data_IF_665750728739
#
_entry.id   IF_665750728739
#
_cell.length_a   1.000
_cell.length_b   1.000
_cell.length_c   1.000
_cell.angle_alpha   90.00
_cell.angle_beta   90.00
_cell.angle_gamma   90.00
#
_symmetry.space_group_name_H-M   'P 1'
#
loop_
_entity.id
_entity.type
_entity.pdbx_description
1 polymer ?
#
# COMPACT_ATOMS: atom_id res chain seq x y z
N UNK A 1 14.58 16.38 74.97
CA UNK A 1 13.81 16.88 73.83
C UNK A 1 14.18 16.41 72.58
N UNK A 2 13.60 15.53 71.77
CA UNK A 2 14.33 14.85 71.01
C UNK A 2 13.58 15.05 69.35
N UNK A 3 14.48 15.64 68.47
CA UNK A 3 14.01 16.48 67.08
C UNK A 3 13.49 15.36 66.40
N UNK A 4 12.32 15.55 66.07
CA UNK A 4 11.64 15.14 64.49
C UNK A 4 11.82 15.51 63.61
N UNK A 5 12.74 14.18 63.04
CA UNK A 5 13.06 14.49 61.64
C UNK A 5 12.14 14.12 60.20
N UNK A 6 11.84 15.29 59.36
CA UNK A 6 10.40 15.23 58.75
C UNK A 6 11.58 14.59 57.53
N UNK A 7 11.20 13.30 56.94
CA UNK A 7 11.41 13.15 55.56
C UNK A 7 10.57 13.32 54.28
N UNK A 8 11.21 14.73 53.55
CA UNK A 8 10.00 14.94 52.44
C UNK A 8 11.02 13.79 51.30
N UNK A 9 9.63 13.38 50.77
CA UNK A 9 9.60 12.14 49.81
C UNK A 9 9.32 13.26 48.66
N UNK A 10 10.74 13.24 47.69
CA UNK A 10 10.01 13.98 46.55
C UNK A 10 10.34 12.62 45.38
N UNK A 11 8.53 12.45 45.03
CA UNK A 11 8.02 11.56 44.28
C UNK A 11 8.14 11.85 42.49
N UNK A 12 9.17 11.95 41.95
CA UNK A 12 10.33 11.93 40.91
C UNK A 12 8.83 11.33 39.85
N UNK A 13 8.11 12.37 39.30
CA UNK A 13 6.86 11.82 38.61
C UNK A 13 7.48 11.27 36.67
N UNK A 14 7.75 10.04 36.29
CA UNK A 14 8.51 10.18 35.07
C UNK A 14 7.06 10.00 34.09
N UNK A 15 7.18 11.56 33.12
CA UNK A 15 6.66 11.69 32.11
C UNK A 15 6.99 10.45 30.94
N UNK A 16 6.33 9.21 30.65
CA UNK A 16 6.70 8.52 29.38
C UNK A 16 6.00 9.37 28.46
N UNK A 17 6.60 10.18 27.59
CA UNK A 17 6.20 10.66 26.44
C UNK A 17 6.45 9.57 25.29
N UNK A 18 5.08 8.92 25.12
CA UNK A 18 4.88 7.94 24.10
C UNK A 18 4.87 8.15 22.52
N UNK A 19 6.02 8.63 21.89
CA UNK A 19 6.32 9.12 20.63
C UNK A 19 5.66 8.31 19.82
N UNK A 20 4.38 8.66 19.57
CA UNK A 20 3.21 7.96 18.16
C UNK A 20 4.24 8.36 16.81
N UNK A 21 5.20 7.30 16.85
CA UNK A 21 5.20 7.04 15.31
C UNK A 21 4.24 7.32 14.33
N UNK A 22 3.66 8.16 13.59
CA UNK A 22 2.41 7.98 12.89
C UNK A 22 2.61 6.74 11.45
N UNK A 23 2.01 6.48 11.17
CA UNK A 23 2.11 5.03 10.18
C UNK A 23 2.43 5.85 9.19
N UNK A 24 3.53 5.03 8.39
CA UNK A 24 3.69 5.42 6.59
C UNK A 24 2.94 5.84 5.61
N UNK A 25 1.37 5.39 6.66
CA UNK A 25 0.57 5.28 5.52
C UNK A 25 -0.73 5.68 5.45
N UNK A 26 -1.47 6.44 4.86
CA UNK A 26 -3.15 6.79 5.38
C UNK A 26 -3.96 6.33 5.82
N UNK A 27 -4.71 6.47 6.82
CA UNK A 27 -5.79 5.47 7.41
C UNK A 27 -7.18 6.13 6.95
N UNK A 28 -7.02 6.77 6.34
CA UNK A 28 -8.50 7.42 5.38
C UNK A 28 -8.43 7.88 4.12
N UNK A 29 -9.48 8.46 3.39
CA UNK A 29 -9.40 8.77 2.02
C UNK A 29 -10.76 8.50 0.95
N UNK A 30 -10.57 8.97 -0.09
CA UNK A 30 -12.01 8.89 -0.65
C UNK A 30 -12.22 7.82 -1.10
N UNK A 31 -13.76 7.72 -0.44
CA UNK A 31 -15.22 6.71 -0.95
C UNK A 31 -15.67 7.13 -1.98
N UNK A 32 -16.40 5.88 -2.29
CA UNK A 32 -17.59 5.94 -3.35
C UNK A 32 -18.57 4.93 -2.87
N UNK A 33 -19.71 4.92 -3.32
CA UNK A 33 -20.92 3.88 -2.85
C UNK A 33 -20.24 2.81 -3.36
N UNK A 34 -21.07 0.86 -3.22
CA UNK A 34 -20.94 0.12 -3.53
C UNK A 34 -19.57 -0.76 -3.58
N UNK A 35 -19.45 -1.90 -4.76
CA UNK A 35 -18.59 -2.75 -4.32
C UNK A 35 -17.56 -2.75 -5.19
N UNK A 36 -17.51 -1.20 -5.98
CA UNK A 36 -16.03 -1.37 -6.83
C UNK A 36 -15.38 0.07 -6.65
N UNK A 37 -14.41 0.20 -7.03
CA UNK A 37 -13.61 1.04 -6.84
C UNK A 37 -13.19 2.34 -8.21
N UNK A 38 -13.48 3.29 -8.22
CA UNK A 38 -13.65 4.60 -9.28
C UNK A 38 -12.26 5.44 -9.32
N UNK A 39 -11.85 5.51 -10.54
CA UNK A 39 -10.59 6.58 -10.71
C UNK A 39 -11.60 7.92 -11.05
N UNK A 40 -11.11 8.90 -10.30
CA UNK A 40 -11.18 10.81 -10.00
C UNK A 40 -10.48 11.28 -10.99
N UNK A 41 -11.49 12.49 -11.53
CA UNK A 41 -10.68 13.52 -12.12
C UNK A 41 -9.10 13.65 -11.52
N UNK A 42 -7.47 13.58 -12.24
CA UNK A 42 -6.47 13.75 -11.20
C UNK A 42 -6.02 12.16 -10.96
N UNK A 43 -6.46 11.32 -11.51
CA UNK A 43 -5.94 9.85 -11.27
C UNK A 43 -5.73 8.97 -9.77
N UNK A 44 -6.83 9.72 -9.01
CA UNK A 44 -7.08 9.67 -7.82
C UNK A 44 -8.08 8.32 -7.82
N UNK A 45 -7.98 7.38 -7.08
CA UNK A 45 -8.76 6.11 -6.68
C UNK A 45 -9.34 6.13 -5.68
N UNK A 46 -11.23 6.86 -5.54
CA UNK A 46 -11.83 6.11 -4.45
C UNK A 46 -12.40 5.00 -4.25
N UNK A 47 -12.00 4.47 -3.17
CA UNK A 47 -12.44 2.94 -2.31
C UNK A 47 -13.85 2.76 -2.36
N UNK A 48 -14.15 1.54 -2.78
CA UNK A 48 -15.41 1.56 -2.68
C UNK A 48 -16.13 1.27 -1.05
N UNK A 49 -17.12 1.58 -0.53
CA UNK A 49 -17.45 1.68 0.93
C UNK A 49 -18.05 0.62 1.38
N UNK A 50 -18.53 -0.50 0.64
CA UNK A 50 -18.75 -2.16 1.22
C UNK A 50 -17.17 -2.81 1.06
N UNK A 51 -16.14 -2.13 0.63
CA UNK A 51 -14.70 -3.28 0.89
C UNK A 51 -14.16 -2.83 2.16
N UNK A 52 -13.77 -4.29 2.44
CA UNK A 52 -13.27 -4.42 3.86
C UNK A 52 -12.00 -3.09 4.01
N UNK A 53 -11.85 -2.88 5.69
CA UNK A 53 -10.67 -1.84 5.75
C UNK A 53 -9.82 -1.66 5.44
N UNK A 54 -9.07 -3.00 5.07
CA UNK A 54 -7.52 -3.23 4.53
C UNK A 54 -7.20 -2.83 2.93
N UNK A 55 -8.65 -3.06 1.77
CA UNK A 55 -8.94 -3.13 0.61
C UNK A 55 -8.90 -1.37 0.74
N UNK A 56 -9.79 -1.05 1.42
CA UNK A 56 -9.93 0.38 1.11
C UNK A 56 -8.25 1.45 1.62
N UNK A 57 -7.52 0.90 2.66
CA UNK A 57 -6.81 1.15 3.03
C UNK A 57 -5.37 1.27 1.63
N UNK A 58 -5.50 -0.24 1.22
CA UNK A 58 -4.47 -0.43 0.05
C UNK A 58 -4.48 0.78 -1.15
N UNK A 59 -5.90 0.91 -1.39
CA UNK A 59 -6.20 2.00 -2.43
C UNK A 59 -6.03 3.55 -2.00
N UNK A 60 -6.00 4.06 -0.50
CA UNK A 60 -5.51 5.09 -0.12
C UNK A 60 -4.17 5.01 -0.15
N UNK A 61 -3.29 4.55 0.39
CA UNK A 61 -1.99 4.12 0.30
C UNK A 61 -1.62 4.10 -1.12
N UNK A 62 -1.89 4.03 -2.01
CA UNK A 62 -1.32 3.71 -3.70
C UNK A 62 -1.78 5.25 -3.93
N UNK A 63 -3.06 5.68 -3.29
CA UNK A 63 -3.04 7.06 -4.11
C UNK A 63 -2.01 8.21 -3.51
N UNK A 64 -1.01 8.12 -2.82
CA UNK A 64 0.04 8.47 -2.25
C UNK A 64 1.52 8.31 -2.94
N UNK A 65 1.03 7.31 -3.81
CA UNK A 65 2.34 7.65 -5.38
C UNK A 65 2.33 7.75 -6.61
N UNK A 66 1.13 8.48 -6.74
CA UNK A 66 0.56 8.98 -7.89
C UNK A 66 1.81 10.39 -8.26
N UNK A 67 2.12 10.93 -7.52
CA UNK A 67 3.10 11.92 -7.69
C UNK A 67 4.49 11.65 -7.69
N UNK A 68 4.66 10.06 -7.60
CA UNK A 68 6.25 9.52 -7.60
C UNK A 68 6.58 9.11 -8.73
N UNK A 69 8.02 9.23 -8.98
CA UNK A 69 8.75 9.07 -9.79
C UNK A 69 9.07 7.35 -10.16
N UNK A 70 8.92 6.62 -11.26
CA UNK A 70 9.61 5.34 -11.67
C UNK A 70 10.82 5.32 -11.07
N UNK A 71 11.42 4.20 -10.62
CA UNK A 71 12.87 4.27 -10.12
C UNK A 71 13.19 2.50 -10.19
N UNK A 72 13.60 1.95 -11.30
CA UNK A 72 13.96 0.14 -11.27
C UNK A 72 14.75 -0.07 -9.46
N UNK A 73 14.21 -0.91 -9.09
CA UNK A 73 14.20 -1.31 -7.32
C UNK A 73 14.11 -0.45 -6.28
N UNK A 74 13.10 0.87 -6.57
CA UNK A 74 12.52 1.77 -5.88
C UNK A 74 11.37 0.93 -5.23
N UNK A 75 11.51 1.22 -3.80
CA UNK A 75 10.20 0.60 -2.65
C UNK A 75 10.79 -0.93 -2.10
N UNK A 76 11.82 -0.47 -2.83
CA UNK A 76 12.36 -2.44 -1.91
C UNK A 76 12.94 -2.48 -0.87
N UNK A 77 13.92 -1.56 -0.49
CA UNK A 77 14.66 -1.32 1.19
C UNK A 77 13.82 -1.09 1.73
N UNK A 78 12.85 -0.45 1.87
CA UNK A 78 11.67 0.32 2.65
C UNK A 78 10.34 0.81 2.05
N UNK A 79 9.17 0.91 2.76
CA UNK A 79 8.12 1.20 1.97
C UNK A 79 8.15 3.04 1.69
N UNK A 80 8.70 3.38 2.67
CA UNK A 80 8.87 4.93 1.96
C UNK A 80 10.23 4.95 1.74
N UNK A 81 9.83 5.49 0.06
CA UNK A 81 11.77 5.85 -0.89
C UNK A 81 10.66 7.11 -1.78
N UNK A 82 11.25 7.55 -2.31
CA UNK A 82 11.60 8.78 -3.19
C UNK A 82 11.22 8.65 -4.76
N UNK A 83 11.10 7.15 -4.94
CA UNK A 83 10.34 6.73 -6.58
C UNK A 83 10.07 5.34 -6.28
N UNK A 84 9.75 4.19 -6.95
CA UNK A 84 8.58 2.81 -6.50
C UNK A 84 8.75 2.46 -8.05
N UNK A 85 9.21 1.45 -8.29
CA UNK A 85 9.20 0.46 -9.44
C UNK A 85 7.61 -0.15 -9.13
N UNK A 86 7.50 -1.73 -10.22
CA UNK A 86 6.48 -2.21 -10.24
C UNK A 86 6.21 -2.69 -9.01
N UNK A 87 7.23 -3.25 -8.53
CA UNK A 87 7.06 -3.96 -7.25
C UNK A 87 6.49 -3.29 -5.66
N UNK A 88 7.81 -2.32 -5.56
CA UNK A 88 7.32 -1.53 -4.72
C UNK A 88 6.17 -0.65 -4.68
N UNK A 89 5.72 -0.76 -5.52
CA UNK A 89 4.15 0.11 -5.86
C UNK A 89 3.20 -1.20 -4.80
N UNK A 90 3.23 -2.43 -5.69
CA UNK A 90 2.31 -3.37 -4.97
C UNK A 90 2.68 -3.27 -3.17
N UNK A 91 4.06 -3.62 -2.75
CA UNK A 91 4.63 -3.48 -1.69
C UNK A 91 3.90 -2.31 -1.01
N UNK A 92 3.89 -1.03 -1.66
CA UNK A 92 3.12 0.12 -0.92
C UNK A 92 2.04 -0.18 -0.23
N UNK A 93 0.97 -0.77 -1.39
CA UNK A 93 -0.32 -0.78 -1.24
C UNK A 93 -0.43 -1.62 -0.09
N UNK A 94 0.12 -3.40 -0.46
CA UNK A 94 -0.19 -3.72 0.35
C UNK A 94 0.13 -3.54 2.14
N UNK A 95 0.96 -3.20 2.07
CA UNK A 95 1.62 -2.52 3.12
C UNK A 95 0.94 -1.67 3.99
N UNK A 96 0.29 -0.77 2.88
CA UNK A 96 -0.85 0.39 3.25
C UNK A 96 -2.24 -0.41 4.14
N UNK A 97 -2.39 -1.42 3.34
CA UNK A 97 -3.55 -2.49 3.93
C UNK A 97 -3.45 -3.49 4.91
N UNK A 98 -2.01 -3.28 5.47
CA UNK A 98 -1.74 -4.55 6.72
C UNK A 98 -1.42 -6.18 6.41
N UNK A 99 -1.55 -6.14 5.06
CA UNK A 99 -1.37 -7.54 4.69
C UNK A 99 0.10 -7.73 4.84
N UNK A 100 1.22 -6.93 4.30
CA UNK A 100 2.33 -7.39 4.75
C UNK A 100 3.19 -6.34 5.07
N UNK A 101 4.64 -6.81 6.22
CA UNK A 101 5.54 -6.20 6.99
C UNK A 101 6.04 -5.91 6.21
N UNK A 102 7.39 -5.89 5.00
CA UNK A 102 8.14 -5.62 4.24
C UNK A 102 7.65 -5.77 2.75
N UNK A 103 8.85 -4.95 2.09
CA UNK A 103 8.34 -4.92 0.55
C UNK A 103 8.68 -6.38 0.16
N UNK A 104 8.48 -6.31 -1.18
CA UNK A 104 8.19 -8.10 -1.75
C UNK A 104 9.08 -7.44 -3.44
N UNK A 105 9.71 -8.15 -4.14
CA UNK A 105 10.26 -8.01 -5.44
C UNK A 105 8.91 -8.97 -6.16
N UNK A 106 9.50 -8.55 -7.33
CA UNK A 106 8.06 -9.10 -8.50
C UNK A 106 8.60 -10.68 -8.51
N UNK A 107 9.15 -11.59 -8.30
CA UNK A 107 9.38 -12.76 -7.67
C UNK A 107 8.69 -13.55 -6.88
N UNK A 108 9.09 -12.98 -5.67
CA UNK A 108 8.32 -13.13 -4.48
C UNK A 108 6.93 -12.86 -4.68
N UNK A 109 6.84 -11.96 -5.39
CA UNK A 109 4.85 -11.96 -5.52
C UNK A 109 4.56 -13.32 -6.06
N UNK A 110 5.34 -13.73 -6.99
CA UNK A 110 4.80 -15.39 -7.74
C UNK A 110 4.12 -16.61 -6.33
N UNK A 111 5.13 -16.45 -5.73
CA UNK A 111 4.31 -17.38 -4.12
C UNK A 111 3.97 -16.78 -3.05
N UNK A 112 3.44 -15.35 -3.05
CA UNK A 112 2.80 -14.58 -2.13
C UNK A 112 1.18 -15.68 -2.15
N UNK A 113 0.19 -15.56 -1.07
CA UNK A 113 -0.89 -15.31 -0.60
C UNK A 113 -1.05 -17.15 -1.57
N UNK A 114 -2.59 -16.58 -1.74
CA UNK A 114 -3.03 -17.96 -1.97
C UNK A 114 -3.27 -17.39 -4.11
N UNK A 115 -3.09 -18.86 -4.36
CA UNK A 115 -2.95 -18.80 -6.22
C UNK A 115 -4.88 -18.35 -6.75
N UNK A 116 -4.75 -17.60 -7.63
CA UNK A 116 -5.85 -17.25 -8.39
C UNK A 116 -5.86 -16.11 -8.28
N UNK A 117 -7.44 -15.18 -8.51
CA UNK A 117 -7.97 -14.56 -8.54
C UNK A 117 -8.55 -14.18 -7.25
N UNK A 118 -8.49 -12.97 -6.48
CA UNK A 118 -9.02 -12.85 -5.10
C UNK A 118 -10.45 -11.88 -5.17
N UNK A 119 -11.19 -11.63 -4.49
CA UNK A 119 -12.46 -10.91 -4.45
C UNK A 119 -12.33 -9.75 -4.53
N UNK A 120 -11.33 -9.42 -3.83
CA UNK A 120 -10.64 -7.51 -3.71
C UNK A 120 -9.62 -7.58 -4.30
N UNK A 121 -8.63 -8.18 -4.05
CA UNK A 121 -7.25 -7.62 -4.82
C UNK A 121 -6.86 -9.10 -5.36
N UNK A 122 -6.21 -9.12 -6.76
CA UNK A 122 -5.63 -9.88 -7.30
C UNK A 122 -4.55 -9.21 -7.86
N UNK A 123 -3.17 -9.72 -7.47
CA UNK A 123 -1.99 -9.41 -7.92
C UNK A 123 -1.07 -10.15 -8.95
N UNK A 124 -0.97 -10.14 -10.29
CA UNK A 124 -0.42 -10.67 -11.15
C UNK A 124 1.01 -10.10 -11.31
N UNK A 125 1.95 -11.47 -10.89
CA UNK A 125 2.86 -11.46 -11.05
C UNK A 125 3.91 -12.59 -12.04
N UNK A 126 4.91 -12.13 -12.82
CA UNK A 126 5.88 -12.74 -13.66
C UNK A 126 7.39 -12.46 -13.10
N UNK A 127 8.10 -13.31 -13.65
CA UNK A 127 9.53 -12.84 -13.41
C UNK A 127 9.53 -10.69 -14.10
N UNK A 128 10.13 -10.37 -13.45
CA UNK A 128 10.45 -8.88 -13.91
C UNK A 128 8.86 -7.81 -14.08
N UNK A 129 8.20 -8.24 -13.48
CA UNK A 129 6.81 -7.08 -13.89
C UNK A 129 5.79 -7.97 -12.39
N UNK A 130 5.09 -7.16 -12.14
CA UNK A 130 3.89 -7.15 -11.13
C UNK A 130 2.92 -5.87 -11.68
N UNK A 131 1.42 -6.34 -11.10
CA UNK A 131 0.76 -5.38 -10.65
C UNK A 131 -0.26 -5.64 -10.19
N UNK A 132 -1.35 -5.13 -9.94
CA UNK A 132 -2.55 -5.57 -8.72
C UNK A 132 -3.76 -5.02 -9.89
N UNK A 133 -4.77 -6.15 -9.61
CA UNK A 133 -6.22 -4.97 -9.89
C UNK A 133 -6.73 -5.21 -8.11
N UNK A 134 -7.50 -4.11 -7.83
CA UNK A 134 -7.83 -3.63 -6.40
C UNK A 134 -9.00 -3.43 -6.75
N UNK A 135 -10.52 -3.59 -6.39
CA UNK A 135 -11.88 -3.39 -6.35
C UNK A 135 -12.17 -3.04 -8.04
N UNK A 136 -11.47 -3.46 -8.67
CA UNK A 136 -11.75 -3.38 -10.03
C UNK A 136 -10.93 -1.82 -10.84
N UNK A 137 -9.83 -1.79 -10.29
CA UNK A 137 -8.96 -0.65 -10.73
C UNK A 137 -7.93 -1.55 -11.05
N UNK A 138 -7.26 -1.48 -11.81
CA UNK A 138 -5.33 -1.62 -12.00
C UNK A 138 -4.45 -1.00 -11.50
N UNK A 139 -4.13 -1.24 -10.54
CA UNK A 139 -2.58 -0.10 -10.29
C UNK A 139 -1.45 -1.05 -10.98
N UNK A 140 -0.57 -0.20 -11.83
CA UNK A 140 0.54 -0.42 -12.65
C UNK A 140 1.39 0.49 -12.85
N UNK A 141 2.50 0.37 -13.23
CA UNK A 141 3.62 1.09 -13.94
C UNK A 141 3.84 1.36 -15.05
N UNK A 142 3.58 -0.03 -15.70
CA UNK A 142 3.60 0.45 -17.37
C UNK A 142 3.46 1.40 -18.37
N UNK A 143 2.35 2.09 -18.01
CA UNK A 143 2.15 3.19 -18.90
C UNK A 143 3.28 4.12 -18.96
N UNK A 144 4.21 4.15 -17.77
CA UNK A 144 5.26 5.25 -18.07
C UNK A 144 6.24 4.92 -19.26
N UNK A 145 6.37 3.83 -19.58
CA UNK A 145 7.01 3.56 -20.97
C UNK A 145 6.41 3.87 -22.15
N UNK A 146 5.14 4.40 -22.25
CA UNK A 146 4.28 4.33 -23.14
C UNK A 146 3.55 5.87 -23.78
N UNK A 147 3.65 6.68 -22.40
CA UNK A 147 3.75 8.16 -22.13
C UNK A 147 4.99 8.74 -22.26
N UNK A 148 5.26 9.94 -22.67
CA UNK A 148 6.39 10.80 -22.09
C UNK A 148 6.16 11.10 -20.70
N UNK A 149 5.33 10.69 -19.67
CA UNK A 149 4.90 10.95 -18.45
C UNK A 149 6.47 10.05 -17.74
N UNK A 150 6.94 10.56 -16.98
CA UNK A 150 7.57 10.00 -16.05
C UNK A 150 7.24 9.93 -14.82
N UNK A 151 6.21 9.74 -14.26
CA UNK A 151 5.20 9.72 -13.17
C UNK A 151 4.70 8.54 -13.36
N UNK A 152 5.15 7.38 -12.44
CA UNK A 152 4.33 6.35 -12.47
C UNK A 152 4.45 5.76 -10.78
N UNK A 153 3.67 5.13 -9.71
CA UNK A 153 2.63 4.31 -10.13
C UNK A 153 1.05 4.89 -10.72
N UNK A 154 0.48 4.24 -11.25
CA UNK A 154 -0.85 4.71 -12.05
C UNK A 154 -1.77 3.54 -11.82
N UNK A 155 -3.18 4.47 -11.57
CA UNK A 155 -4.34 3.67 -11.50
C UNK A 155 -5.10 3.83 -13.02
N UNK A 156 -5.14 2.69 -13.24
CA UNK A 156 -6.03 2.71 -14.61
C UNK A 156 -7.73 2.10 -14.52
N UNK A 157 -8.42 2.29 -15.34
CA UNK A 157 -10.19 2.17 -15.21
C UNK A 157 -10.07 0.74 -16.23
N UNK A 158 -8.91 0.74 -16.95
CA UNK A 158 -9.53 -0.83 -18.22
C UNK A 158 -8.74 -1.85 -17.14
N UNK A 159 -9.29 -3.03 -16.99
CA UNK A 159 -8.73 -4.37 -16.45
C UNK A 159 -8.69 -5.38 -17.62
N UNK A 160 -7.31 -5.02 -18.30
CA UNK A 160 -6.86 -5.96 -19.32
C UNK A 160 -6.71 -7.29 -18.50
N UNK A 161 -6.89 -8.16 -19.71
CA UNK A 161 -6.73 -10.02 -19.39
C UNK A 161 -5.41 -10.22 -19.08
N UNK A 162 -4.45 -10.41 -18.29
CA UNK A 162 -3.24 -10.39 -18.60
C UNK A 162 -2.42 -11.26 -19.61
N UNK A 163 -1.60 -10.63 -19.69
CA UNK A 163 -0.46 -11.52 -21.23
C UNK A 163 0.12 -12.54 -20.51
N UNK A 164 0.16 -14.11 -21.43
CA UNK A 164 0.84 -15.01 -21.23
C UNK A 164 1.64 -14.81 -19.93
N UNK A 165 2.23 -15.49 -18.93
CA UNK A 165 3.11 -15.23 -18.13
C UNK A 165 3.05 -14.99 -16.78
N UNK A 166 2.00 -14.35 -16.64
CA UNK A 166 1.30 -14.15 -15.15
C UNK A 166 0.90 -14.74 -14.31
N UNK A 167 1.35 -15.08 -13.15
CA UNK A 167 0.83 -15.96 -12.01
C UNK A 167 0.13 -14.97 -11.17
N UNK A 168 -1.51 -15.50 -10.98
CA UNK A 168 -2.14 -14.81 -10.32
C UNK A 168 -2.19 -15.01 -8.75
N UNK A 169 -2.65 -14.09 -7.80
CA UNK A 169 -2.05 -14.50 -6.33
C UNK A 169 -3.42 -13.50 -5.71
N UNK A 170 -4.03 -13.71 -4.60
CA UNK A 170 -4.40 -12.88 -3.56
C UNK A 170 -4.18 -13.11 -2.24
N UNK A 171 -4.08 -11.98 -1.59
CA UNK A 171 -3.88 -12.10 0.02
C UNK A 171 -5.19 -13.21 0.46
N UNK A 172 -4.92 -13.65 1.65
CA UNK A 172 -6.42 -14.59 2.45
C UNK A 172 -7.11 -13.86 2.72
N UNK A 173 -8.75 -13.97 2.49
CA UNK A 173 -9.60 -13.29 2.63
C UNK A 173 -10.05 -12.10 1.68
N UNK A 174 -9.32 -11.41 0.91
CA UNK A 174 -9.24 -10.17 -0.13
C UNK A 174 -9.80 -10.59 -1.38
#
# INVERSE_FOLDING_TARGET
MHPVIFKILIGTTIFIVSSTIAAPFPSTGPTVPGNAARLRFGGQAAAPANAPVAVKRAIWAANQLRTKSYRYGGGHKSFIDTAYDCSGTISYALGGAGVISSPMNSTDFRHFGRTGRGKWITIYARSGHTYAIIAGLRLDTTPYLTAHDRWAPRWQSTVRVPASGFEARHPSGL
#
